data_IF_967437525734
#
_entry.id   IF_967437525734
#
_cell.length_a   1.000
_cell.length_b   1.000
_cell.length_c   1.000
_cell.angle_alpha   90.00
_cell.angle_beta   90.00
_cell.angle_gamma   90.00
#
_symmetry.space_group_name_H-M   'P 1'
#
loop_
_entity.id
_entity.type
_entity.pdbx_description
1 polymer ?
#
# COMPACT_ATOMS: atom_id res chain seq x y z
N UNK A 1 21.99 4.09 -11.31
CA UNK A 1 21.81 5.26 -10.39
C UNK A 1 21.31 4.57 -8.85
N UNK A 2 22.20 5.21 -7.82
CA UNK A 2 22.06 4.42 -6.35
C UNK A 2 20.10 4.50 -6.14
N UNK A 3 19.60 3.57 -5.46
CA UNK A 3 18.06 3.23 -4.69
C UNK A 3 18.00 4.57 -4.08
N UNK A 4 17.18 5.26 -4.15
CA UNK A 4 16.89 6.20 -2.79
C UNK A 4 15.71 5.63 -2.31
N UNK A 5 16.48 5.46 -0.67
CA UNK A 5 15.42 5.05 0.18
C UNK A 5 14.39 6.44 0.76
N UNK A 6 12.77 5.84 0.86
CA UNK A 6 11.54 7.09 0.88
C UNK A 6 11.00 6.57 2.35
N UNK A 7 10.75 5.38 2.37
CA UNK A 7 10.48 4.99 3.36
C UNK A 7 11.00 4.32 4.07
N UNK A 8 11.10 4.27 5.48
CA UNK A 8 11.88 3.51 6.83
C UNK A 8 11.19 3.58 8.05
N UNK A 9 11.67 2.31 8.96
CA UNK A 9 11.71 2.66 10.00
C UNK A 9 12.51 1.85 10.86
N UNK A 10 12.73 2.30 12.11
CA UNK A 10 14.26 1.71 13.20
C UNK A 10 13.63 1.63 14.28
N UNK A 11 13.62 0.45 14.98
CA UNK A 11 13.12 -0.17 16.30
C UNK A 11 12.21 -0.21 16.11
N UNK A 12 11.13 -0.79 15.85
CA UNK A 12 9.78 -0.53 15.98
C UNK A 12 9.15 -1.32 16.37
N UNK A 13 8.33 -0.82 17.73
CA UNK A 13 8.04 -1.61 18.78
C UNK A 13 6.41 -1.36 19.19
N UNK A 14 5.45 -2.41 18.79
CA UNK A 14 3.97 -2.17 19.03
C UNK A 14 3.43 -3.12 20.08
N UNK A 15 2.95 -2.65 20.87
CA UNK A 15 1.84 -3.38 21.89
C UNK A 15 0.42 -3.34 21.23
N UNK A 16 -0.19 -4.15 21.62
CA UNK A 16 -1.61 -4.35 21.15
C UNK A 16 -2.48 -5.05 22.25
N UNK A 17 -3.90 -4.46 22.54
CA UNK A 17 -4.60 -4.57 23.60
C UNK A 17 -4.38 -4.24 25.34
N UNK A 18 -5.14 -4.68 26.21
CA UNK A 18 -4.70 -4.00 27.28
C UNK A 18 -4.62 -4.99 28.16
N UNK A 19 -4.21 -4.71 29.95
CA UNK A 19 -3.54 -5.52 30.63
C UNK A 19 -3.02 -6.86 30.04
N UNK A 20 -4.03 -7.90 31.20
CA UNK A 20 -3.47 -9.88 30.42
C UNK A 20 -3.30 -10.08 29.10
N UNK A 21 -4.26 -9.26 28.17
CA UNK A 21 -4.44 -9.51 26.69
C UNK A 21 -3.02 -8.65 26.02
N UNK A 22 -2.05 -8.02 26.80
CA UNK A 22 -1.54 -7.30 25.93
C UNK A 22 -0.45 -8.10 25.05
N UNK A 23 -0.23 -7.78 23.89
CA UNK A 23 0.46 -8.89 22.96
C UNK A 23 1.19 -7.67 22.07
N UNK A 24 2.56 -8.25 22.53
CA UNK A 24 3.80 -7.34 21.27
C UNK A 24 3.92 -7.51 20.21
N UNK A 25 3.27 -7.25 19.73
CA UNK A 25 3.03 -7.48 18.03
C UNK A 25 4.02 -7.15 17.19
N UNK A 26 5.16 -6.16 17.55
CA UNK A 26 6.24 -5.86 17.28
C UNK A 26 7.31 -5.71 17.94
N UNK A 27 8.43 -6.69 17.47
CA UNK A 27 9.56 -6.19 18.74
C UNK A 27 11.07 -5.87 17.91
N UNK A 28 11.22 -4.47 17.70
CA UNK A 28 12.15 -4.19 16.89
C UNK A 28 12.06 -3.91 15.67
N UNK A 29 11.40 -4.25 14.78
CA UNK A 29 11.49 -4.36 13.44
C UNK A 29 11.97 -2.90 12.46
N UNK A 30 12.99 -3.11 11.97
CA UNK A 30 13.97 -1.46 11.24
C UNK A 30 13.75 -2.13 10.01
N UNK A 31 13.35 -1.61 8.80
CA UNK A 31 13.39 -1.75 7.34
C UNK A 31 13.55 -0.23 6.65
N UNK A 32 14.29 -0.79 5.22
CA UNK A 32 14.28 0.35 4.33
C UNK A 32 13.33 -0.41 3.17
N UNK A 33 12.77 1.16 2.25
CA UNK A 33 11.91 0.64 1.28
C UNK A 33 12.22 1.70 0.31
N UNK A 34 12.74 1.94 -0.96
CA UNK A 34 13.65 2.05 -1.99
C UNK A 34 12.80 2.27 -3.02
N UNK A 35 12.70 4.02 -3.62
CA UNK A 35 12.04 4.07 -4.76
C UNK A 35 12.39 2.60 -5.61
N UNK A 36 11.26 2.93 -6.60
CA UNK A 36 11.27 1.78 -7.94
C UNK A 36 11.28 0.40 -7.50
N UNK A 37 11.22 0.15 -6.04
CA UNK A 37 11.01 -1.61 -5.91
C UNK A 37 9.79 -1.76 -5.35
N UNK A 38 10.00 -3.32 -5.18
CA UNK A 38 8.87 -4.38 -4.74
C UNK A 38 9.09 -5.09 -3.26
N UNK A 39 8.55 -4.46 -2.22
CA UNK A 39 8.65 -5.39 -1.54
C UNK A 39 7.94 -6.23 -0.53
N UNK A 40 8.24 -7.22 -0.46
CA UNK A 40 6.40 -8.17 0.22
C UNK A 40 7.06 -8.65 1.31
N UNK A 41 6.26 -8.89 2.64
CA UNK A 41 6.20 -9.15 3.70
C UNK A 41 5.26 -10.85 3.99
N UNK A 42 5.84 -11.26 4.43
CA UNK A 42 5.51 -12.77 3.89
C UNK A 42 5.81 -13.38 5.37
N UNK A 43 5.03 -14.27 6.05
CA UNK A 43 4.98 -15.09 7.22
C UNK A 43 3.75 -15.27 7.82
N UNK A 44 3.71 -16.19 8.68
CA UNK A 44 2.57 -16.77 9.73
C UNK A 44 1.60 -15.82 9.65
N UNK A 45 0.24 -16.41 10.09
CA UNK A 45 -1.08 -14.86 10.68
C UNK A 45 -0.80 -14.83 12.02
N UNK A 46 -1.07 -13.26 12.46
CA UNK A 46 -0.67 -12.91 13.36
C UNK A 46 0.68 -12.55 14.12
N UNK A 47 1.69 -12.70 12.98
CA UNK A 47 2.84 -12.53 13.48
C UNK A 47 3.23 -11.09 13.71
N UNK A 48 2.30 -9.94 13.38
CA UNK A 48 2.77 -8.58 12.83
C UNK A 48 2.65 -8.25 11.34
N UNK A 49 2.37 -8.50 11.01
CA UNK A 49 2.66 -7.75 9.11
C UNK A 49 1.67 -6.45 8.83
N UNK A 50 0.13 -6.85 9.40
CA UNK A 50 -0.82 -6.04 9.08
C UNK A 50 -0.15 -4.75 10.01
N UNK A 51 0.26 -5.11 11.14
CA UNK A 51 0.80 -3.85 12.45
C UNK A 51 1.99 -3.32 11.86
N UNK A 52 2.79 -3.93 11.06
CA UNK A 52 4.34 -3.32 10.80
C UNK A 52 3.17 -2.62 9.46
N UNK A 53 2.52 -2.71 8.66
CA UNK A 53 2.05 -1.88 7.43
C UNK A 53 1.08 -0.68 7.92
N UNK A 54 0.17 -0.71 9.23
CA UNK A 54 -0.06 0.22 9.42
C UNK A 54 0.85 1.54 10.26
N UNK A 55 1.83 1.01 10.80
CA UNK A 55 2.72 1.78 11.37
C UNK A 55 3.39 2.47 10.37
N UNK A 56 3.99 1.99 9.26
CA UNK A 56 4.52 2.58 8.26
C UNK A 56 3.65 3.41 7.34
N UNK A 57 2.30 3.34 7.29
CA UNK A 57 1.48 3.74 7.02
C UNK A 57 0.32 4.79 7.47
N UNK A 58 1.14 5.13 8.83
CA UNK A 58 0.92 6.13 9.59
C UNK A 58 -0.45 5.81 9.43
N UNK A 59 -1.24 5.10 10.00
CA UNK A 59 -2.94 4.72 10.51
C UNK A 59 -2.55 4.37 11.96
N UNK A 60 -1.45 4.17 12.31
CA UNK A 60 -1.31 3.61 13.78
C UNK A 60 0.17 4.50 14.34
N UNK A 61 0.18 4.10 15.85
CA UNK A 61 1.82 5.07 16.11
C UNK A 61 2.58 3.94 17.20
N UNK A 62 4.05 4.13 16.56
CA UNK A 62 4.89 3.10 17.53
C UNK A 62 4.81 3.41 18.89
N UNK A 63 4.84 2.46 19.39
CA UNK A 63 5.15 2.41 21.33
C UNK A 63 6.86 2.79 21.45
N UNK A 64 7.64 2.34 20.37
CA UNK A 64 9.24 2.29 19.99
C UNK A 64 9.52 2.94 18.71
N UNK A 65 10.54 3.02 19.26
CA UNK A 65 11.31 3.44 17.41
C UNK A 65 10.75 4.29 16.71
N UNK A 66 10.88 4.36 15.30
CA UNK A 66 10.61 5.72 14.57
C UNK A 66 10.23 5.03 13.13
N UNK A 67 9.39 6.14 12.54
CA UNK A 67 9.29 6.13 11.04
C UNK A 67 9.60 7.39 10.16
N UNK A 68 10.51 7.02 9.43
CA UNK A 68 11.04 7.90 8.49
C UNK A 68 10.11 8.03 7.11
N UNK A 69 9.48 9.33 5.99
CA UNK A 69 9.37 9.26 5.36
C UNK A 69 10.53 10.33 4.63
N UNK A 70 10.44 10.17 2.95
CA UNK A 70 11.59 11.02 2.67
C UNK A 70 12.54 11.53 3.64
N UNK A 71 12.87 12.76 4.32
CA UNK A 71 13.79 12.97 5.16
C UNK A 71 13.34 13.47 6.77
N UNK A 72 12.24 12.75 6.94
CA UNK A 72 11.00 13.77 7.99
C UNK A 72 11.26 12.00 8.61
N UNK A 73 11.54 12.41 9.96
CA UNK A 73 11.23 11.85 11.32
C UNK A 73 9.65 12.16 11.67
N UNK A 74 9.12 10.92 11.58
CA UNK A 74 7.27 11.18 11.83
C UNK A 74 6.84 10.82 13.20
N UNK A 75 7.47 10.12 13.97
CA UNK A 75 6.93 9.24 14.79
C UNK A 75 6.28 10.22 16.48
N UNK A 76 6.92 11.48 16.01
CA UNK A 76 6.19 12.39 17.29
C UNK A 76 5.31 13.85 16.40
N UNK A 77 4.83 13.82 15.61
CA UNK A 77 4.06 14.37 14.93
C UNK A 77 2.51 14.40 15.37
N UNK A 78 1.71 15.46 15.69
CA UNK A 78 0.04 15.47 16.06
C UNK A 78 -0.23 14.36 14.76
N UNK A 79 -1.16 13.77 15.22
CA UNK A 79 -2.99 13.19 14.03
C UNK A 79 -3.03 13.94 12.62
N UNK A 80 -3.30 15.02 13.42
CA UNK A 80 -3.84 15.61 11.75
C UNK A 80 -2.76 16.30 10.61
N UNK A 81 -1.51 15.92 11.55
CA UNK A 81 -0.20 16.28 10.81
C UNK A 81 0.17 14.57 9.93
N UNK A 82 -0.11 13.86 10.72
CA UNK A 82 0.27 12.24 9.76
C UNK A 82 -0.64 11.86 8.87
N UNK A 83 -2.29 12.26 9.20
CA UNK A 83 -3.07 12.04 8.17
C UNK A 83 -2.86 12.71 7.24
N UNK A 84 -2.58 14.03 7.09
CA UNK A 84 -1.90 15.09 6.01
C UNK A 84 -0.88 14.33 5.26
N UNK A 85 0.67 14.11 5.63
CA UNK A 85 1.55 13.29 5.32
C UNK A 85 0.90 12.17 5.01
N UNK A 86 0.29 11.43 4.98
CA UNK A 86 -0.14 9.70 4.41
C UNK A 86 -0.76 10.03 3.41
N UNK A 87 -2.09 11.09 3.32
CA UNK A 87 -2.78 11.35 2.28
C UNK A 87 -1.65 12.26 1.33
N UNK A 88 -0.91 12.50 1.53
CA UNK A 88 0.32 13.48 0.35
C UNK A 88 1.16 12.70 -0.17
N UNK A 89 1.49 11.41 0.56
CA UNK A 89 2.54 10.72 0.18
C UNK A 89 2.44 9.03 -0.28
N UNK A 90 1.19 9.03 0.86
CA UNK A 90 1.09 6.84 0.84
C UNK A 90 0.01 6.67 0.26
N UNK A 91 -0.13 5.75 -0.75
CA UNK A 91 -1.49 4.78 -1.36
C UNK A 91 -1.45 4.36 -0.32
N UNK A 92 -3.05 3.52 -0.28
CA UNK A 92 -3.33 2.60 0.18
C UNK A 92 -4.18 1.38 -0.70
N UNK A 93 -4.23 0.35 -0.72
CA UNK A 93 -4.86 -1.10 -1.21
C UNK A 93 -5.03 -2.15 0.32
N UNK A 94 -6.40 -2.13 0.36
CA UNK A 94 -6.92 -3.29 1.30
C UNK A 94 -7.22 -4.32 0.64
N UNK A 95 -7.19 -5.28 1.34
CA UNK A 95 -7.70 -7.17 1.11
C UNK A 95 -9.48 -6.26 0.79
N UNK A 96 -9.89 -5.90 1.39
CA UNK A 96 -11.35 -5.04 1.56
C UNK A 96 -11.82 -4.00 0.82
N UNK A 97 -12.14 -3.59 -0.27
CA UNK A 97 -11.90 -2.16 -1.29
C UNK A 97 -12.11 -1.36 -0.53
N UNK A 98 -13.20 -0.97 0.18
CA UNK A 98 -13.50 -0.50 1.09
C UNK A 98 -13.98 1.30 0.05
N UNK A 99 -14.43 0.49 -0.72
CA UNK A 99 -14.95 1.58 -1.86
C UNK A 99 -16.95 2.13 -1.35
N UNK A 100 -17.02 3.49 -1.48
CA UNK A 100 -18.07 3.67 -1.19
C UNK A 100 -19.24 3.39 -2.40
N UNK A 101 -20.06 2.40 -1.48
CA UNK A 101 -20.65 1.78 -2.55
C UNK A 101 -21.62 2.60 -3.19
N UNK A 102 -22.69 3.52 -3.03
CA UNK A 102 -23.34 4.84 -3.43
C UNK A 102 -22.73 5.27 -4.28
N UNK A 103 -21.44 5.50 -4.25
CA UNK A 103 -20.37 6.50 -5.21
C UNK A 103 -19.87 5.67 -6.86
N UNK A 104 -19.73 6.60 -7.64
CA UNK A 104 -19.24 6.25 -8.88
C UNK A 104 -18.19 5.59 -8.67
N UNK A 105 -17.28 4.80 -9.50
CA UNK A 105 -15.80 4.45 -9.50
C UNK A 105 -14.93 5.75 -9.82
N UNK A 106 -15.33 6.64 -10.51
CA UNK A 106 -14.35 8.28 -10.42
C UNK A 106 -14.98 9.41 -9.37
N UNK A 107 -15.79 8.83 -8.32
CA UNK A 107 -16.28 9.62 -7.02
C UNK A 107 -15.25 8.97 -6.17
N UNK A 108 -15.13 7.52 -6.01
CA UNK A 108 -14.24 7.21 -5.19
C UNK A 108 -12.61 7.39 -4.92
N UNK A 109 -12.51 7.56 -6.61
CA UNK A 109 -11.07 7.86 -6.81
C UNK A 109 -11.25 9.34 -6.57
N UNK A 110 -11.41 10.07 -6.11
CA UNK A 110 -11.49 11.80 -5.85
C UNK A 110 -11.80 12.13 -4.69
N UNK A 111 -11.74 11.18 -3.64
CA UNK A 111 -11.94 10.75 -2.28
C UNK A 111 -10.57 11.64 -1.89
N UNK A 112 -9.88 10.95 -1.86
CA UNK A 112 -8.42 11.64 -1.37
C UNK A 112 -7.68 12.52 -1.97
N UNK A 113 -8.28 13.22 -3.45
CA UNK A 113 -8.25 14.47 -3.87
C UNK A 113 -8.72 15.64 -2.96
N UNK A 114 -10.33 15.66 -3.10
CA UNK A 114 -11.04 16.38 -1.95
C UNK A 114 -10.48 16.44 -0.97
N UNK A 115 -10.04 15.72 -0.45
CA UNK A 115 -9.61 15.57 1.24
C UNK A 115 -7.99 16.51 1.08
N UNK A 116 -7.26 16.45 0.07
CA UNK A 116 -6.11 17.05 -0.21
C UNK A 116 -6.25 18.43 -0.41
N UNK A 117 -7.15 18.83 -1.06
CA UNK A 117 -7.84 20.26 -1.21
C UNK A 117 -6.72 21.23 -2.60
N UNK A 118 -6.22 20.36 -3.40
CA UNK A 118 -5.39 21.08 -4.06
C UNK A 118 -5.79 21.40 -5.58
N UNK A 119 -6.96 20.86 -5.62
CA UNK A 119 -6.93 20.33 -7.20
C UNK A 119 -8.67 21.41 -7.23
N UNK A 120 -8.70 21.89 -8.30
CA UNK A 120 -10.39 22.17 -8.65
C UNK A 120 -10.82 21.08 -9.10
N UNK A 121 -12.84 20.56 -9.25
CA UNK A 121 -13.43 19.93 -9.46
C UNK A 121 -12.60 19.11 -10.59
N UNK A 122 -13.01 20.16 -11.75
CA UNK A 122 -12.77 19.88 -13.19
C UNK A 122 -11.31 19.37 -13.54
N UNK A 123 -10.36 19.11 -12.15
CA UNK A 123 -9.12 18.84 -12.41
C UNK A 123 -9.17 17.30 -11.71
N UNK A 124 -9.79 17.63 -10.82
CA UNK A 124 -10.07 16.36 -9.87
C UNK A 124 -10.96 15.09 -11.03
N UNK A 125 -12.12 15.51 -12.01
CA UNK A 125 -12.42 14.68 -12.61
C UNK A 125 -11.64 14.04 -13.57
N UNK A 126 -11.18 15.21 -14.53
CA UNK A 126 -10.00 14.63 -15.64
C UNK A 126 -8.88 13.36 -14.75
N UNK A 127 -8.45 13.62 -13.92
CA UNK A 127 -7.18 13.25 -12.96
C UNK A 127 -7.91 11.45 -12.72
N UNK A 128 -8.86 11.60 -12.12
CA UNK A 128 -9.81 10.47 -11.82
C UNK A 128 -10.22 9.58 -13.00
N UNK A 129 -10.71 10.41 -14.58
CA UNK A 129 -10.83 9.44 -15.77
C UNK A 129 -9.40 8.65 -16.09
N UNK A 130 -8.23 9.74 -15.62
CA UNK A 130 -7.47 9.13 -16.40
C UNK A 130 -6.54 8.35 -15.48
N UNK A 131 -6.73 8.04 -14.47
CA UNK A 131 -6.43 6.68 -13.26
C UNK A 131 -7.36 5.55 -13.80
N UNK A 132 -8.49 5.95 -13.84
CA UNK A 132 -9.69 4.65 -14.20
C UNK A 132 -9.54 4.15 -15.75
N UNK A 133 -9.28 4.71 -16.58
CA UNK A 133 -8.49 4.40 -17.88
C UNK A 133 -7.00 3.88 -17.87
N UNK A 134 -6.39 4.04 -17.23
CA UNK A 134 -4.81 3.35 -16.56
C UNK A 134 -5.02 1.72 -16.27
N UNK A 135 -5.85 1.84 -15.93
CA UNK A 135 -6.47 0.51 -14.89
C UNK A 135 -7.86 -0.15 -15.82
N UNK A 136 -8.10 0.03 -17.12
CA UNK A 136 -8.85 -0.24 -18.45
C UNK A 136 -10.35 -0.27 -17.93
N UNK A 137 -10.72 0.61 -16.84
CA UNK A 137 -12.49 1.31 -16.45
C UNK A 137 -12.85 2.55 -16.67
N UNK A 138 -12.12 2.97 -18.04
CA UNK A 138 -12.41 4.69 -18.65
C UNK A 138 -13.98 4.27 -19.38
N UNK A 139 -14.72 3.18 -19.55
CA UNK A 139 -15.99 2.75 -19.69
C UNK A 139 -16.96 3.08 -19.03
N UNK A 140 -16.73 2.78 -17.02
CA UNK A 140 -17.16 2.74 -16.33
C UNK A 140 -17.02 3.74 -15.38
N UNK A 141 -16.46 4.90 -15.83
CA UNK A 141 -16.08 6.31 -14.60
C UNK A 141 -17.62 6.59 -13.71
N UNK A 142 -19.04 6.66 -14.32
CA UNK A 142 -20.35 6.66 -13.64
C UNK A 142 -20.61 5.66 -13.62
N UNK A 143 -20.16 4.31 -13.23
CA UNK A 143 -20.84 3.42 -12.65
C UNK A 143 -20.87 3.02 -11.37
N UNK A 144 -21.81 3.29 -10.48
CA UNK A 144 -21.64 3.02 -9.12
C UNK A 144 -21.19 1.96 -8.33
N UNK A 145 -20.02 1.66 -7.59
CA UNK A 145 -19.22 0.76 -7.01
C UNK A 145 -19.65 -0.35 -6.89
N UNK A 146 -20.87 -0.40 -5.93
CA UNK A 146 -21.54 -1.53 -5.90
C UNK A 146 -22.37 -2.74 -7.32
N UNK A 147 -22.28 -1.84 -8.00
CA UNK A 147 -22.71 -2.30 -9.46
C UNK A 147 -20.98 -3.34 -10.15
N UNK A 148 -20.29 -3.02 -9.64
CA UNK A 148 -18.33 -3.58 -10.61
C UNK A 148 -18.23 -4.80 -9.93
N UNK A 149 -17.87 -5.71 -10.98
CA UNK A 149 -17.25 -6.91 -9.84
C UNK A 149 -16.21 -6.87 -9.12
N UNK A 150 -15.35 -7.89 -8.19
CA UNK A 150 -14.32 -7.64 -7.35
C UNK A 150 -13.06 -7.35 -7.96
N UNK A 151 -13.18 -7.57 -9.36
CA UNK A 151 -11.64 -7.68 -9.75
C UNK A 151 -11.93 -5.84 -10.21
N UNK A 152 -12.74 -5.45 -10.53
CA UNK A 152 -12.96 -4.25 -11.18
C UNK A 152 -13.20 -3.22 -9.98
N UNK A 153 -13.71 -3.27 -8.90
CA UNK A 153 -13.35 -2.70 -7.15
C UNK A 153 -11.91 -2.95 -7.16
N UNK A 154 -11.43 -3.58 -7.32
CA UNK A 154 -10.00 -3.55 -7.09
C UNK A 154 -9.32 -2.61 -8.09
N UNK A 155 -9.70 -2.67 -8.94
CA UNK A 155 -8.80 -1.67 -9.82
C UNK A 155 -9.31 -0.61 -9.56
N UNK A 156 -10.60 -0.30 -9.36
CA UNK A 156 -10.26 1.05 -8.57
C UNK A 156 -10.05 1.61 -7.61
N UNK A 157 -9.84 0.66 -6.73
CA UNK A 157 -8.71 0.65 -5.44
C UNK A 157 -7.67 1.08 -5.99
N UNK A 158 -7.08 0.36 -6.52
CA UNK A 158 -5.47 0.72 -7.35
C UNK A 158 -5.60 2.38 -8.23
N UNK A 159 -6.28 2.73 -8.01
CA UNK A 159 -6.59 3.87 -9.15
C UNK A 159 -6.95 4.73 -8.29
N UNK A 160 -7.74 4.95 -6.91
CA UNK A 160 -7.83 5.59 -5.56
C UNK A 160 -6.60 5.69 -4.30
N UNK A 161 -5.66 5.12 -4.73
CA UNK A 161 -4.93 4.52 -3.66
C UNK A 161 -3.77 5.50 -4.89
N UNK A 162 -3.35 6.11 -5.93
CA UNK A 162 -2.59 6.20 -6.73
C UNK A 162 -3.21 7.84 -6.97
N UNK A 163 -4.39 8.83 -6.50
CA UNK A 163 -4.77 9.72 -7.02
C UNK A 163 -4.35 11.41 -6.48
N UNK A 164 -3.57 11.01 -6.09
CA UNK A 164 -2.65 12.05 -5.02
C UNK A 164 -1.02 11.68 -5.47
N UNK A 165 -0.97 10.85 -6.27
CA UNK A 165 0.29 10.68 -7.39
C UNK A 165 1.40 10.75 -5.70
N UNK A 166 1.46 9.44 -5.01
CA UNK A 166 2.19 8.97 -3.59
C UNK A 166 3.56 8.71 -4.38
N UNK A 167 4.31 8.82 -3.27
CA UNK A 167 5.33 7.89 -3.72
C UNK A 167 5.76 6.68 -3.00
N UNK A 168 4.76 6.01 -1.85
CA UNK A 168 5.17 4.70 -1.39
C UNK A 168 2.95 4.20 -1.40
N UNK A 169 3.25 2.91 -2.07
CA UNK A 169 2.18 2.35 -2.14
C UNK A 169 2.00 1.25 -0.86
N UNK A 170 1.14 1.21 -0.18
CA UNK A 170 1.18 0.52 0.71
C UNK A 170 -0.09 -0.81 0.77
N UNK A 171 0.49 -2.12 0.72
CA UNK A 171 -0.90 -3.00 0.68
C UNK A 171 -0.76 -4.27 1.39
N UNK A 172 -2.24 -4.07 1.88
CA UNK A 172 -2.25 -5.11 2.34
C UNK A 172 -3.19 -6.41 2.08
N UNK A 173 -2.70 -7.53 1.72
CA UNK A 173 -3.46 -8.43 0.90
C UNK A 173 -4.20 -8.06 -0.72
N UNK A 174 -3.32 -7.68 -1.31
CA UNK A 174 -4.57 -6.56 -2.22
C UNK A 174 -4.89 -7.58 -3.24
N UNK A 175 -4.89 -8.82 -2.89
CA UNK A 175 -5.51 -9.77 -4.41
C UNK A 175 -6.47 -10.66 -3.32
N UNK A 176 -5.91 -10.60 -1.96
CA UNK A 176 -6.58 -11.85 -1.42
C UNK A 176 -8.28 -12.30 -1.51
N UNK A 177 -9.04 -11.67 -2.03
CA UNK A 177 -10.41 -11.93 -2.42
C UNK A 177 -10.51 -12.04 -3.69
N UNK A 178 -9.77 -12.02 -4.35
CA UNK A 178 -9.44 -12.01 -6.11
C UNK A 178 -9.50 -13.61 -6.50
N UNK A 179 -9.38 -14.76 -7.76
CA UNK A 179 -9.62 -15.31 -8.12
C UNK A 179 -8.19 -15.66 -8.52
N UNK A 180 -7.26 -16.09 -9.03
CA UNK A 180 -5.81 -16.50 -8.97
C UNK A 180 -5.90 -15.97 -10.24
N UNK A 181 -6.78 -16.07 -11.80
CA UNK A 181 -6.20 -15.19 -12.73
C UNK A 181 -6.49 -13.69 -12.75
N UNK A 182 -7.11 -13.07 -11.79
CA UNK A 182 -7.87 -11.75 -11.53
C UNK A 182 -6.51 -11.25 -10.25
N UNK A 183 -5.88 -11.95 -9.31
CA UNK A 183 -4.76 -11.69 -8.34
C UNK A 183 -3.89 -11.40 -9.34
N UNK A 184 -3.24 -12.35 -10.13
CA UNK A 184 -1.92 -12.03 -11.24
C UNK A 184 -2.30 -10.81 -12.07
N UNK A 185 -3.40 -10.58 -13.12
CA UNK A 185 -3.51 -9.50 -13.50
C UNK A 185 -3.36 -8.18 -12.80
N UNK A 186 -4.06 -8.09 -11.57
CA UNK A 186 -4.39 -7.14 -10.61
C UNK A 186 -2.82 -6.29 -10.22
N UNK A 187 -2.18 -7.21 -10.17
CA UNK A 187 -0.47 -7.41 -9.37
C UNK A 187 0.41 -6.58 -10.53
N UNK A 188 0.08 -7.60 -11.95
CA UNK A 188 0.96 -6.99 -12.78
C UNK A 188 0.61 -5.47 -13.02
N UNK A 189 -0.68 -5.21 -13.09
CA UNK A 189 -1.22 -3.80 -12.96
C UNK A 189 -0.34 -2.65 -11.90
N UNK A 190 -0.61 -3.39 -11.08
CA UNK A 190 0.32 -2.47 -10.32
C UNK A 190 1.51 -2.07 -10.11
N UNK A 191 2.49 -3.04 -10.30
CA UNK A 191 4.04 -3.71 -10.57
C UNK A 191 4.15 -2.58 -11.59
N UNK A 192 3.46 -2.14 -12.90
CA UNK A 192 3.94 -1.69 -13.88
C UNK A 192 3.66 -0.50 -13.46
N UNK A 193 2.51 0.29 -12.95
CA UNK A 193 2.20 2.08 -12.46
C UNK A 193 2.90 1.86 -11.52
N UNK A 194 3.66 1.49 -10.20
CA UNK A 194 4.58 1.72 -9.29
C UNK A 194 6.46 2.41 -10.01
N UNK A 195 6.53 1.06 -11.10
CA UNK A 195 7.69 1.05 -11.85
C UNK A 195 7.64 2.24 -13.09
N UNK A 196 6.93 2.55 -13.43
CA UNK A 196 6.21 3.54 -14.41
C UNK A 196 6.17 4.73 -13.79
N UNK A 197 5.80 5.02 -12.56
CA UNK A 197 5.52 6.12 -11.87
C UNK A 197 7.11 6.01 -11.22
N UNK A 198 7.90 5.42 -10.91
CA UNK A 198 9.27 5.53 -10.08
C UNK A 198 8.81 5.60 -7.99
N UNK A 199 7.66 4.93 -8.24
CA UNK A 199 7.30 4.76 -6.84
C UNK A 199 7.89 3.45 -5.89
N UNK A 200 7.62 3.38 -4.53
CA UNK A 200 7.87 2.31 -4.35
C UNK A 200 6.61 1.40 -3.51
N UNK A 201 6.58 0.16 -4.14
CA UNK A 201 5.47 -1.14 -3.11
C UNK A 201 6.16 -1.48 -2.09
N UNK A 202 5.11 -1.39 -1.15
CA UNK A 202 5.36 -2.83 0.16
C UNK A 202 3.95 -3.17 0.32
N UNK A 203 3.94 -4.13 0.11
CA UNK A 203 2.98 -5.26 0.56
C UNK A 203 3.45 -6.36 1.31
N UNK A 204 1.61 -6.47 2.08
CA UNK A 204 1.56 -7.79 2.60
C UNK A 204 0.91 -9.40 2.28
N UNK A 205 1.45 -10.37 2.07
CA UNK A 205 0.86 -11.16 0.92
C UNK A 205 1.24 -12.62 1.67
N UNK A 206 0.51 -13.44 1.64
CA UNK A 206 0.44 -15.25 1.71
C UNK A 206 0.60 -15.51 0.72
N UNK A 207 0.52 -15.14 -0.78
CA UNK A 207 0.19 -15.12 -2.03
C UNK A 207 1.82 -15.70 -2.21
N UNK A 208 2.60 -16.82 -2.32
CA UNK A 208 3.47 -17.31 -2.71
C UNK A 208 4.13 -17.17 -3.90
N UNK A 209 3.68 -17.05 -4.94
CA UNK A 209 3.73 -16.70 -6.30
C UNK A 209 3.75 -15.22 -6.56
N UNK A 210 2.96 -14.58 -5.51
CA UNK A 210 3.04 -12.97 -5.70
C UNK A 210 5.00 -12.78 -5.21
N UNK A 211 5.22 -13.02 -3.96
CA UNK A 211 6.01 -12.56 -3.43
C UNK A 211 7.83 -12.82 -4.19
N UNK A 212 7.66 -13.59 -4.75
CA UNK A 212 8.47 -14.42 -5.57
C UNK A 212 8.68 -13.36 -6.84
N UNK A 213 7.83 -12.66 -6.87
CA UNK A 213 8.16 -11.97 -8.16
C UNK A 213 8.47 -10.02 -7.57
N UNK A 214 8.41 -10.14 -6.33
CA UNK A 214 9.18 -9.14 -5.83
C UNK A 214 10.61 -8.89 -5.31
N UNK A 215 11.26 -7.61 -5.58
CA UNK A 215 12.29 -7.29 -5.49
C UNK A 215 13.05 -7.75 -4.07
N UNK A 216 12.46 -7.43 -2.98
CA UNK A 216 12.61 -7.83 -2.01
C UNK A 216 11.66 -9.01 -0.79
N UNK A 217 12.32 -9.85 -0.40
CA UNK A 217 11.54 -10.61 0.25
C UNK A 217 12.03 -10.64 1.72
N UNK A 218 10.74 -9.81 2.68
CA UNK A 218 11.20 -9.89 4.22
C UNK A 218 10.25 -10.84 4.59
N UNK A 219 11.03 -11.95 5.48
CA UNK A 219 10.04 -13.14 6.34
C UNK A 219 10.00 -12.51 7.72
N UNK A 220 8.42 -12.51 8.33
CA UNK A 220 8.22 -12.20 9.39
C UNK A 220 8.11 -13.27 10.53
N UNK A 221 8.37 -13.13 11.45
CA UNK A 221 7.83 -14.30 12.53
C UNK A 221 8.00 -13.66 14.01
N UNK A 222 6.92 -13.88 14.91
CA UNK A 222 6.89 -13.24 16.40
C UNK A 222 7.37 -11.77 16.25
N UNK A 223 6.56 -11.34 15.54
CA UNK A 223 6.82 -9.59 15.60
C UNK A 223 8.11 -8.99 15.17
N UNK A 224 9.14 -10.19 14.26
CA UNK A 224 10.59 -9.64 13.89
C UNK A 224 10.20 -10.11 12.76
N UNK A 225 11.47 -9.41 11.82
CA UNK A 225 11.88 -9.63 10.67
C UNK A 225 13.18 -10.58 10.94
N UNK A 226 13.23 -12.17 10.53
CA UNK A 226 14.06 -13.11 10.59
C UNK A 226 14.81 -13.35 9.28
N UNK A 227 14.29 -12.66 8.49
CA UNK A 227 15.17 -12.88 7.15
C UNK A 227 14.99 -11.98 6.03
N UNK A 228 15.95 -11.42 5.26
CA UNK A 228 15.37 -10.65 4.02
C UNK A 228 16.19 -11.09 2.78
N UNK A 229 15.60 -11.11 1.89
CA UNK A 229 16.11 -12.17 0.48
C UNK A 229 15.67 -10.54 -0.33
N UNK A 230 16.87 -10.46 -1.05
CA UNK A 230 16.85 -9.98 -2.16
C UNK A 230 16.86 -10.53 -3.29
N UNK A 231 15.94 -10.31 -4.75
CA UNK A 231 16.11 -10.46 -6.10
C UNK A 231 17.03 -10.11 -6.79
N UNK A 232 18.37 -10.24 -6.88
CA UNK A 232 19.38 -9.67 -7.78
C UNK A 232 19.24 -10.71 -9.26
N UNK A 233 18.84 -9.83 -10.33
CA UNK A 233 18.88 -10.34 -11.44
C UNK A 233 17.61 -10.28 -11.89
N UNK A 234 17.19 -10.39 -13.52
CA UNK A 234 16.27 -9.74 -14.31
C UNK A 234 15.08 -10.24 -13.52
N UNK A 235 13.72 -9.79 -13.65
CA UNK A 235 12.54 -10.01 -13.20
C UNK A 235 11.88 -11.03 -14.02
N UNK A 236 11.36 -12.06 -13.38
CA UNK A 236 10.87 -13.14 -14.24
C UNK A 236 9.39 -12.21 -14.45
N UNK A 237 8.99 -12.56 -15.56
CA UNK A 237 7.20 -12.33 -15.99
C UNK A 237 6.78 -13.51 -15.86
N UNK A 238 5.27 -13.50 -15.13
CA UNK A 238 4.62 -14.44 -14.90
C UNK A 238 4.36 -15.73 -16.37
N UNK A 239 5.08 -16.76 -16.30
CA UNK A 239 4.87 -17.61 -17.22
C UNK A 239 3.03 -18.43 -17.02
#
# INVERSE_FOLDING_TARGET
>A
MSAVTYLSCRDLERYLGEDESRVHALRGVSLEIELGTVHAVVGPSGCGKSTLLYLLGLLDQPDGGSVTLGSEALSHLPDHELARRRNESIGFIFQFHFLMEDFSAQENVMIPMRRLGRLSLEEMEERAADLLNAVDLGDKLQRPSRHLSGGEQQRVAIARALANDPRVILADEPTGNLDTRNSQRAFELLQRLVQEGNKALFLVTHNQLIANVCDWIHEMQDGRIVATHSRSGSRPSFQ
#
